data_IF_385721282327
#
_entry.id   IF_385721282327
#
_cell.length_a   1.000
_cell.length_b   1.000
_cell.length_c   1.000
_cell.angle_alpha   90.00
_cell.angle_beta   90.00
_cell.angle_gamma   90.00
#
_symmetry.space_group_name_H-M   'P 1'
#
loop_
_entity.id
_entity.type
_entity.pdbx_description
1 polymer ?
#
# COMPACT_ATOMS: atom_id res chain seq x y z
N UNK A 1 -6.49 12.41 1.05
CA UNK A 1 -7.59 10.94 2.13
C UNK A 1 -6.59 11.08 3.26
N UNK A 2 -5.74 10.54 3.19
CA UNK A 2 -4.69 10.19 4.63
C UNK A 2 -4.89 11.24 5.57
N UNK A 3 -5.33 12.56 5.61
CA UNK A 3 -5.32 13.93 6.42
C UNK A 3 -6.79 13.61 7.22
N UNK A 4 -7.48 13.13 6.17
CA UNK A 4 -9.17 12.73 6.78
C UNK A 4 -9.01 11.42 7.92
N UNK A 5 -7.88 10.66 8.11
CA UNK A 5 -8.05 9.79 8.75
C UNK A 5 -6.87 9.86 9.81
N UNK A 6 -6.05 10.68 9.48
CA UNK A 6 -5.20 10.76 10.82
C UNK A 6 -4.94 12.46 11.13
N UNK A 7 -5.72 13.06 10.83
CA UNK A 7 -5.37 14.66 10.94
C UNK A 7 -4.45 15.22 10.18
N UNK A 8 -4.69 16.64 10.02
CA UNK A 8 -3.76 17.41 8.81
C UNK A 8 -2.40 17.66 8.81
N UNK A 9 -1.62 17.05 10.19
CA UNK A 9 -0.26 17.03 10.61
C UNK A 9 0.09 15.63 10.62
N UNK A 10 1.15 15.46 9.66
CA UNK A 10 1.59 13.72 9.09
C UNK A 10 3.04 13.87 9.49
N UNK A 11 3.59 14.71 10.14
CA UNK A 11 4.90 14.86 10.78
C UNK A 11 5.43 13.82 11.98
N UNK A 12 6.23 13.15 11.51
CA UNK A 12 7.18 12.42 11.95
C UNK A 12 6.59 11.00 12.20
N UNK A 13 5.65 10.83 11.46
CA UNK A 13 4.58 9.46 10.72
C UNK A 13 6.03 8.89 9.75
N UNK A 14 5.50 7.03 10.37
CA UNK A 14 6.72 6.21 9.31
C UNK A 14 5.79 6.08 8.29
N UNK A 15 6.01 6.32 7.05
CA UNK A 15 5.03 6.13 5.87
C UNK A 15 6.35 4.80 5.16
N UNK A 16 5.30 3.45 4.76
CA UNK A 16 6.46 2.75 3.79
C UNK A 16 5.68 3.05 2.45
N UNK A 17 6.34 3.05 1.06
CA UNK A 17 5.62 3.12 -0.13
C UNK A 17 6.25 1.54 -0.60
N UNK A 18 5.36 0.90 -0.54
CA UNK A 18 5.57 -0.60 -1.58
C UNK A 18 5.28 -0.29 -3.04
N UNK A 19 6.51 -0.03 -3.77
CA UNK A 19 6.12 0.52 -5.29
C UNK A 19 7.25 1.23 -5.68
N UNK A 20 8.00 1.36 -6.54
CA UNK A 20 8.95 2.82 -7.21
C UNK A 20 8.59 3.01 -8.53
N UNK A 21 6.91 2.78 -9.15
CA UNK A 21 6.82 3.05 -10.29
C UNK A 21 7.31 4.78 -10.30
N UNK A 22 7.06 5.39 -11.89
CA UNK A 22 7.12 6.20 -11.98
C UNK A 22 5.86 7.04 -11.48
N UNK A 23 4.88 6.29 -12.11
CA UNK A 23 3.34 6.96 -11.99
C UNK A 23 2.67 7.26 -10.72
N UNK A 24 2.77 6.18 -9.73
CA UNK A 24 2.31 6.13 -8.38
C UNK A 24 3.47 6.18 -7.06
N UNK A 25 4.24 5.06 -7.27
CA UNK A 25 5.24 4.93 -5.98
C UNK A 25 6.32 6.06 -5.70
N UNK A 26 7.05 6.81 -7.03
CA UNK A 26 7.69 7.49 -6.65
C UNK A 26 6.70 9.03 -6.29
N UNK A 27 5.96 9.51 -6.64
CA UNK A 27 5.20 10.75 -6.92
C UNK A 27 4.81 10.39 -5.24
N UNK A 28 4.41 9.43 -4.95
CA UNK A 28 3.41 9.77 -3.54
C UNK A 28 4.50 9.74 -2.20
N UNK A 29 5.63 8.29 -2.54
CA UNK A 29 6.92 8.97 -1.66
C UNK A 29 7.17 10.34 -1.33
N UNK A 30 7.04 11.33 -2.49
CA UNK A 30 7.40 12.58 -2.23
C UNK A 30 6.51 13.58 -1.79
N UNK A 31 5.24 13.11 -2.07
CA UNK A 31 4.06 13.71 -1.50
C UNK A 31 4.38 13.59 0.30
N UNK A 32 4.24 12.27 0.74
CA UNK A 32 4.57 12.12 2.10
C UNK A 32 5.64 12.69 2.68
N UNK A 33 6.96 13.01 2.04
CA UNK A 33 7.73 13.46 2.60
C UNK A 33 8.07 15.12 2.40
N UNK A 34 6.88 15.52 1.65
CA UNK A 34 6.56 16.99 1.60
C UNK A 34 5.51 17.16 2.54
N UNK A 35 4.81 16.20 3.40
CA UNK A 35 4.30 16.15 4.72
C UNK A 35 4.78 15.82 5.75
N UNK A 36 6.29 16.23 5.42
CA UNK A 36 6.90 15.71 6.95
C UNK A 36 7.11 14.35 7.22
N UNK A 37 6.38 13.30 6.74
CA UNK A 37 6.66 11.66 7.05
C UNK A 37 8.16 11.14 7.20
N UNK A 38 8.36 10.06 7.60
CA UNK A 38 9.59 9.52 7.68
C UNK A 38 9.40 8.81 6.44
N UNK A 39 9.87 9.04 5.37
CA UNK A 39 9.46 7.42 4.11
C UNK A 39 10.63 6.60 3.43
N UNK A 40 10.06 5.34 3.50
CA UNK A 40 11.00 4.41 3.03
C UNK A 40 10.56 3.89 1.83
N UNK A 41 10.53 3.57 0.53
CA UNK A 41 10.33 3.29 -0.46
C UNK A 41 10.62 1.87 -0.83
N UNK A 42 10.02 0.55 -0.58
CA UNK A 42 10.17 -0.31 -0.87
C UNK A 42 9.68 -0.98 -1.88
N UNK A 43 10.67 -2.46 -2.59
CA UNK A 43 10.37 -3.13 -3.97
C UNK A 43 10.89 -4.35 -4.07
N UNK A 44 10.69 -4.91 -5.09
CA UNK A 44 11.26 -5.95 -5.27
C UNK A 44 12.07 -6.76 -5.11
N UNK A 45 13.76 -6.09 -4.60
CA UNK A 45 14.33 -6.42 -4.02
C UNK A 45 14.90 -6.03 -2.30
N UNK A 46 13.65 -5.76 -1.32
CA UNK A 46 13.61 -5.51 -0.35
C UNK A 46 13.68 -6.20 0.58
N UNK A 47 14.46 -6.94 1.43
CA UNK A 47 14.76 -7.72 2.31
C UNK A 47 13.39 -7.89 3.44
N UNK A 48 13.05 -8.95 3.75
CA UNK A 48 11.88 -8.70 5.03
C UNK A 48 10.63 -7.81 4.13
N UNK A 49 10.29 -7.42 3.52
CA UNK A 49 9.08 -6.76 2.80
C UNK A 49 7.95 -6.81 3.74
N UNK A 50 7.93 -7.80 4.67
CA UNK A 50 6.37 -8.07 5.98
C UNK A 50 6.65 -7.46 6.48
N UNK A 51 8.11 -7.67 7.33
CA UNK A 51 8.48 -6.85 8.39
C UNK A 51 8.42 -5.28 8.68
N UNK A 52 9.21 -5.08 6.67
CA UNK A 52 9.35 -3.35 6.83
C UNK A 52 7.84 -2.76 6.82
N UNK A 53 7.23 -3.39 6.47
CA UNK A 53 5.17 -3.32 6.32
C UNK A 53 4.99 -3.08 7.61
N UNK A 54 5.68 -3.98 8.22
CA UNK A 54 4.54 -4.13 9.61
C UNK A 54 5.09 -2.55 10.36
N UNK A 55 6.04 -2.41 10.01
CA UNK A 55 6.43 -0.71 10.78
C UNK A 55 5.94 0.68 10.16
N UNK A 56 5.00 0.58 9.34
CA UNK A 56 4.64 1.78 8.72
C UNK A 56 2.93 2.03 9.62
N UNK A 57 2.74 3.52 9.55
CA UNK A 57 1.81 3.86 9.98
C UNK A 57 1.32 4.31 9.01
N UNK A 58 1.84 4.76 7.35
CA UNK A 58 0.91 4.71 6.47
C UNK A 58 1.85 4.05 5.84
N UNK A 59 0.98 2.96 5.12
CA UNK A 59 1.29 1.65 3.97
C UNK A 59 1.07 2.05 2.74
N UNK A 60 1.35 2.50 1.73
CA UNK A 60 0.84 2.40 0.50
C UNK A 60 1.61 1.38 0.05
N UNK A 61 0.34 0.49 -1.06
CA UNK A 61 1.10 -0.60 -1.79
C UNK A 61 0.29 -0.52 -3.21
N UNK A 62 1.50 -0.62 -4.05
CA UNK A 62 1.12 0.29 -5.49
C UNK A 62 2.14 -1.05 -6.11
N UNK A 63 2.44 -2.11 -6.38
CA UNK A 63 2.85 -3.31 -6.86
C UNK A 63 2.22 -4.04 -7.97
N UNK A 64 0.63 -3.99 -8.04
CA UNK A 64 0.27 -4.76 -9.50
C UNK A 64 0.28 -6.09 -8.87
N UNK A 65 -0.24 -6.39 -7.49
CA UNK A 65 0.46 -7.74 -7.38
C UNK A 65 -0.89 -7.99 -6.47
N UNK A 66 -1.86 -9.34 -7.08
CA UNK A 66 -3.11 -9.22 -6.64
C UNK A 66 -2.59 -9.73 -5.16
N UNK A 67 -3.32 -9.14 -4.10
CA UNK A 67 -3.51 -9.46 -2.72
C UNK A 67 -2.17 -10.02 -2.18
N UNK A 68 -1.19 -9.41 -2.61
CA UNK A 68 0.48 -9.70 -2.03
C UNK A 68 0.53 -9.09 -0.36
N UNK A 69 -0.31 -7.99 -0.19
CA UNK A 69 0.32 -7.14 1.12
C UNK A 69 -0.95 -8.35 2.32
N UNK A 70 -0.45 -9.24 3.30
CA UNK A 70 -1.29 -10.25 3.65
C UNK A 70 -2.05 -8.84 4.94
N UNK A 71 -2.54 -9.33 5.94
CA UNK A 71 -2.90 -8.66 6.77
C UNK A 71 -2.26 -8.56 7.97
N UNK A 72 -1.53 -9.52 8.61
CA UNK A 72 -0.24 -10.13 9.18
C UNK A 72 0.88 -8.46 9.32
N UNK A 73 1.04 -8.41 7.66
CA UNK A 73 1.96 -7.40 7.33
C UNK A 73 1.73 -5.78 8.07
N UNK A 74 0.50 -5.70 8.36
CA UNK A 74 -0.26 -4.44 8.92
C UNK A 74 0.03 -4.46 10.18
N UNK A 75 0.79 -3.07 10.47
CA UNK A 75 0.57 -2.34 11.80
C UNK A 75 -0.81 -2.53 12.43
N UNK A 76 -1.11 -2.53 13.62
CA UNK A 76 -2.64 -2.25 14.25
C UNK A 76 -2.68 -0.77 14.61
N UNK A 77 -3.64 -0.22 13.88
CA UNK A 77 -4.03 1.33 13.82
C UNK A 77 -3.42 2.07 12.41
N UNK A 78 -2.90 1.69 11.51
CA UNK A 78 -1.80 1.89 10.76
C UNK A 78 -3.06 2.00 9.36
N UNK A 79 -2.74 3.31 8.91
CA UNK A 79 -3.72 3.81 7.32
C UNK A 79 -3.17 3.47 6.15
N UNK A 80 -3.78 2.29 5.57
CA UNK A 80 -3.51 1.55 4.27
C UNK A 80 -3.89 2.20 2.99
N UNK A 81 -3.67 2.28 1.89
CA UNK A 81 -4.03 2.98 0.77
C UNK A 81 -3.45 1.73 -0.33
N UNK A 82 -4.33 1.13 -0.58
CA UNK A 82 -4.23 0.08 -1.65
C UNK A 82 -4.51 0.75 -3.17
N UNK A 83 -3.47 0.91 -3.91
CA UNK A 83 -3.67 1.30 -5.47
C UNK A 83 -3.59 0.42 -6.32
N UNK A 84 -3.82 -0.87 -5.83
CA UNK A 84 -3.32 -1.94 -6.59
C UNK A 84 -4.89 -1.61 -7.63
N UNK A 85 -4.93 -2.12 -9.04
CA UNK A 85 -5.97 -2.62 -9.70
C UNK A 85 -5.72 -4.23 -10.08
N UNK A 86 -5.68 -5.48 -9.80
CA UNK A 86 -5.64 -6.33 -10.20
C UNK A 86 -7.03 -7.01 -11.02
N UNK A 87 -6.87 -7.77 -12.12
CA UNK A 87 -8.24 -8.41 -12.51
C UNK A 87 -7.76 -9.97 -12.46
N UNK A 88 -8.48 -10.50 -11.86
CA UNK A 88 -8.67 -11.98 -11.20
C UNK A 88 -10.33 -12.65 -11.84
N UNK A 89 -9.67 -14.12 -12.13
CA UNK A 89 -11.22 -14.95 -12.72
C UNK A 89 -12.27 -15.05 -11.06
N UNK A 90 -13.48 -14.48 -11.58
CA UNK A 90 -14.82 -14.51 -10.16
C UNK A 90 -15.74 -15.90 -11.49
N UNK A 91 -15.27 -17.17 -10.97
CA UNK A 91 -15.27 -18.38 -11.73
C UNK A 91 -17.34 -18.42 -10.69
N UNK A 92 -17.29 -17.78 -8.80
CA UNK A 92 -18.84 -17.56 -8.50
C UNK A 92 -19.54 -16.54 -9.07
N UNK A 93 -18.78 -15.61 -10.27
CA UNK A 93 -20.01 -14.58 -10.95
C UNK A 93 -20.43 -15.38 -11.99
N UNK A 94 -20.14 -16.63 -12.20
CA UNK A 94 -20.32 -17.14 -13.74
C UNK A 94 -18.84 -16.90 -14.71
N UNK A 95 -19.01 -17.86 -15.56
CA UNK A 95 -17.68 -18.39 -16.60
C UNK A 95 -17.33 -16.93 -17.37
N UNK A 96 -16.02 -16.84 -17.81
CA UNK A 96 -15.42 -15.51 -18.24
C UNK A 96 -15.78 -14.68 -17.50
N UNK A 97 -16.26 -14.82 -16.11
CA UNK A 97 -16.13 -13.13 -15.74
C UNK A 97 -15.35 -13.08 -14.45
N UNK A 98 -15.28 -11.64 -14.51
CA UNK A 98 -13.94 -11.18 -13.10
C UNK A 98 -14.23 -10.44 -12.44
N UNK A 99 -13.69 -10.53 -11.34
CA UNK A 99 -13.00 -8.68 -10.31
C UNK A 99 -12.61 -8.20 -10.37
N UNK A 100 -12.07 -7.38 -9.62
CA UNK A 100 -11.44 -6.46 -9.24
C UNK A 100 -10.67 -6.51 -7.70
N UNK A 101 -9.22 -6.67 -7.51
CA UNK A 101 -8.51 -7.14 -6.27
C UNK A 101 -7.77 -5.76 -6.19
N UNK A 102 -7.13 -5.17 -4.94
CA UNK A 102 -6.23 -4.62 -5.07
C UNK A 102 -4.77 -5.05 -4.59
N UNK A 103 -3.58 -4.58 -3.99
CA UNK A 103 -2.58 -5.20 -3.67
C UNK A 103 -2.58 -5.83 -2.47
N UNK A 104 -3.73 -5.31 -1.83
CA UNK A 104 -3.92 -5.89 -0.38
C UNK A 104 -5.18 -6.91 0.03
N UNK A 105 -4.74 -7.47 0.33
CA UNK A 105 -5.81 -9.01 0.98
C UNK A 105 -6.95 -8.35 1.92
N UNK A 106 -7.94 -7.66 1.23
CA UNK A 106 -8.81 -6.87 2.11
C UNK A 106 -9.96 -8.03 2.15
N UNK A 107 -10.64 -7.90 3.47
CA UNK A 107 -11.37 -9.11 3.96
C UNK A 107 -12.25 -7.81 4.82
#
# INVERSE_FOLDING_TARGET
LIERVRGKDLSGLNAVVVGRSNIVGKPMANLLLAANCTVTIAHSRTKDLAALARTADILVAAVGRPEMVRGDWIKPGATVIDVGINRIAAPEKGEGKTRLVGDVAYA
#
